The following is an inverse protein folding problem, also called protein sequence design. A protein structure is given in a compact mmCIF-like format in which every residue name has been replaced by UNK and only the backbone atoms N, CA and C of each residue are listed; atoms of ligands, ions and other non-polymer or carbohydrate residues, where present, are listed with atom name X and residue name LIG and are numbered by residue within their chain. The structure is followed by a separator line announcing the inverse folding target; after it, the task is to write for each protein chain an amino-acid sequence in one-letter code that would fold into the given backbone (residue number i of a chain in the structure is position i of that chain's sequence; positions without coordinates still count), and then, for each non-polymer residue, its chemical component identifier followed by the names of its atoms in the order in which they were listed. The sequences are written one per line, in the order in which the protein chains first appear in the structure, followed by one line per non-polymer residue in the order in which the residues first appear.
data_IF_686462934407
#
_entry.id   IF_686462934407
#
_cell.length_a   1.000
_cell.length_b   1.000
_cell.length_c   1.000
_cell.angle_alpha   90.00
_cell.angle_beta   90.00
_cell.angle_gamma   90.00
#
_symmetry.space_group_name_H-M   'P 1'
#
loop_
_entity.id
_entity.type
_entity.pdbx_description
1 polymer ?
#
# COMPACT_ATOMS: atom_id res chain seq x y z
N UNK A 1 -20.55 -3.35 -0.56
CA UNK A 1 -21.43 -3.27 -0.01
C UNK A 1 -22.20 -4.58 0.71
N UNK A 2 -22.66 -4.35 1.76
CA UNK A 2 -23.30 -5.65 2.61
C UNK A 2 -24.82 -5.25 2.41
N UNK A 3 -25.51 -5.41 1.75
CA UNK A 3 -27.33 -5.40 1.62
C UNK A 3 -27.88 -6.18 2.78
N UNK A 4 -27.39 -6.62 3.48
CA UNK A 4 -28.16 -7.37 4.74
C UNK A 4 -28.39 -6.14 6.02
N UNK A 5 -27.72 -5.33 5.57
CA UNK A 5 -27.96 -3.91 6.36
C UNK A 5 -28.80 -2.92 5.68
N UNK A 6 -30.04 -2.42 6.49
CA UNK A 6 -30.27 -0.98 5.39
C UNK A 6 -29.80 0.15 5.78
N UNK A 7 -29.64 1.06 4.81
CA UNK A 7 -28.66 2.62 4.69
C UNK A 7 -29.42 2.95 6.00
N UNK A 8 -30.08 3.22 5.81
CA UNK A 8 -30.65 4.31 7.31
C UNK A 8 -30.15 3.92 8.81
N UNK A 9 -30.55 2.40 8.53
CA UNK A 9 -29.81 2.13 10.21
C UNK A 9 -28.54 2.21 10.39
N UNK A 10 -27.46 1.64 9.12
CA UNK A 10 -25.94 1.85 9.40
C UNK A 10 -25.21 2.10 8.03
N UNK A 11 -25.12 3.34 7.35
CA UNK A 11 -24.74 3.79 6.12
C UNK A 11 -23.47 3.13 6.09
N UNK A 12 -22.22 3.00 6.68
CA UNK A 12 -21.32 2.66 7.16
C UNK A 12 -20.78 1.37 6.39
N UNK A 13 -21.30 0.72 7.65
CA UNK A 13 -21.58 -0.89 7.63
C UNK A 13 -22.30 -1.49 6.16
N UNK A 14 -23.63 -0.66 5.67
CA UNK A 14 -24.22 -1.19 4.13
C UNK A 14 -23.40 -0.96 2.94
N UNK A 15 -22.75 0.38 2.84
CA UNK A 15 -21.64 0.43 2.40
C UNK A 15 -20.13 -0.61 2.25
N UNK A 16 -19.43 -0.30 3.55
CA UNK A 16 -18.03 -1.13 3.60
C UNK A 16 -18.23 -1.92 4.27
N UNK A 17 -19.67 -2.86 4.58
CA UNK A 17 -19.74 -4.11 5.76
C UNK A 17 -18.81 -5.42 5.18
N UNK A 18 -19.00 -5.48 3.92
CA UNK A 18 -18.02 -6.51 3.01
C UNK A 18 -16.51 -6.49 2.75
N UNK A 19 -16.07 -4.80 2.96
CA UNK A 19 -14.53 -4.58 2.81
C UNK A 19 -14.13 -5.06 3.93
N UNK A 20 -14.85 -4.32 4.82
CA UNK A 20 -14.29 -4.85 6.38
C UNK A 20 -14.09 -6.70 6.69
N UNK A 21 -14.79 -7.16 6.11
CA UNK A 21 -15.36 -8.53 6.57
C UNK A 21 -13.96 -9.35 5.16
N UNK A 22 -13.51 -8.69 4.79
CA UNK A 22 -12.42 -9.41 3.18
C UNK A 22 -11.15 -8.58 3.28
N UNK A 23 -11.17 -7.41 3.95
CA UNK A 23 -9.60 -6.96 3.77
C UNK A 23 -8.86 -6.74 5.18
N UNK A 24 -8.59 -7.87 5.38
CA UNK A 24 -7.88 -7.86 7.00
C UNK A 24 -6.34 -7.19 6.96
N UNK A 25 -6.40 -6.22 7.55
CA UNK A 25 -4.67 -5.63 7.55
C UNK A 25 -3.67 -6.75 8.16
N UNK A 26 -3.27 -6.50 7.08
CA UNK A 26 -1.41 -7.01 7.07
C UNK A 26 -0.71 -6.77 8.64
N UNK A 27 0.30 -7.87 8.90
CA UNK A 27 1.36 -7.52 9.69
C UNK A 27 2.06 -6.43 9.75
N UNK A 28 2.32 -5.57 9.12
CA UNK A 28 3.33 -4.57 8.56
C UNK A 28 2.29 -3.16 8.25
N UNK A 29 0.75 -3.55 8.84
CA UNK A 29 0.26 -2.26 8.46
C UNK A 29 -0.83 -1.88 9.34
N UNK A 30 -0.80 -0.71 9.88
CA UNK A 30 -1.86 -0.57 11.38
C UNK A 30 -3.24 -0.23 10.74
N UNK A 31 -3.69 0.01 9.19
CA UNK A 31 -4.91 -0.17 9.23
C UNK A 31 -5.15 -0.55 7.29
N UNK A 32 -6.29 -0.54 6.91
CA UNK A 32 -6.70 -0.82 5.41
C UNK A 32 -7.97 -0.27 4.85
N UNK A 33 -7.61 0.60 3.93
CA UNK A 33 -8.51 1.48 3.36
C UNK A 33 -8.59 1.25 1.57
N UNK A 34 -9.29 1.50 0.94
CA UNK A 34 -9.65 1.90 -0.49
C UNK A 34 -8.35 2.65 -0.59
N UNK A 35 -8.00 3.81 0.11
CA UNK A 35 -6.74 4.66 -0.54
C UNK A 35 -5.54 4.20 -0.37
N UNK A 36 -5.37 3.32 1.08
CA UNK A 36 -3.83 2.33 1.37
C UNK A 36 -3.97 1.37 0.01
N UNK A 37 -4.98 0.62 -0.27
CA UNK A 37 -4.66 0.15 -1.55
C UNK A 37 -4.29 0.54 -2.86
N UNK A 38 -4.62 2.09 -3.26
CA UNK A 38 -4.80 2.78 -4.20
C UNK A 38 -3.08 3.11 -4.23
N UNK A 39 -2.54 3.58 -2.80
CA UNK A 39 -1.32 3.79 -2.73
C UNK A 39 -0.37 2.45 -2.86
N UNK A 40 -0.42 1.39 -2.32
CA UNK A 40 -0.32 0.31 -2.76
C UNK A 40 0.47 -0.15 -4.19
N UNK A 41 -0.99 0.28 -4.75
CA UNK A 41 -0.33 -0.25 -6.38
C UNK A 41 0.39 1.46 -7.11
N UNK A 42 0.36 2.56 -7.06
CA UNK A 42 0.67 3.69 -6.91
C UNK A 42 2.19 3.75 -7.00
N UNK A 43 2.67 3.35 -5.42
CA UNK A 43 4.12 2.96 -4.60
C UNK A 43 4.84 1.82 -5.78
N UNK A 44 4.03 0.97 -6.62
CA UNK A 44 4.98 0.08 -6.93
C UNK A 44 4.98 0.22 -8.73
N UNK A 45 4.35 1.22 -8.79
CA UNK A 45 4.38 1.81 -10.07
C UNK A 45 5.65 2.60 -10.53
N UNK A 46 5.59 3.68 -9.21
CA UNK A 46 6.82 4.42 -9.38
C UNK A 46 8.08 4.01 -8.98
N UNK A 47 8.17 2.67 -8.02
CA UNK A 47 9.32 1.57 -7.89
C UNK A 47 9.69 0.97 -9.27
N UNK A 48 8.93 0.81 -9.86
CA UNK A 48 9.46 0.62 -11.76
C UNK A 48 9.72 1.58 -12.45
N UNK A 49 9.25 3.00 -12.31
CA UNK A 49 9.88 3.62 -13.22
C UNK A 49 11.05 4.48 -12.57
N UNK A 50 11.15 4.43 -10.89
CA UNK A 50 12.87 4.86 -10.78
C UNK A 50 13.79 4.06 -10.65
N UNK A 51 13.80 2.40 -10.80
CA UNK A 51 14.48 1.40 -11.01
C UNK A 51 14.70 1.56 -12.52
N UNK A 52 13.89 1.89 -13.66
CA UNK A 52 14.37 2.15 -14.91
C UNK A 52 14.77 3.58 -15.13
N UNK A 53 15.17 4.27 -14.91
CA UNK A 53 15.54 5.38 -14.56
C UNK A 53 17.37 6.04 -13.85
N UNK A 54 17.85 6.68 -15.15
CA UNK A 54 19.07 7.26 -14.54
C UNK A 54 19.34 8.37 -13.92
N UNK A 55 18.38 9.27 -13.84
CA UNK A 55 18.58 10.89 -13.29
C UNK A 55 19.00 10.44 -11.78
N UNK A 56 19.07 11.90 -11.33
CA UNK A 56 19.09 11.94 -9.86
C UNK A 56 18.21 11.16 -8.42
N UNK A 57 17.12 11.21 -9.01
CA UNK A 57 15.52 10.19 -8.60
C UNK A 57 15.93 8.66 -8.33
N UNK A 58 16.41 8.11 -9.47
CA UNK A 58 16.62 7.00 -9.72
C UNK A 58 17.87 6.28 -9.23
N UNK A 59 18.85 7.35 -9.17
CA UNK A 59 19.81 6.90 -8.36
C UNK A 59 20.18 6.71 -7.17
N UNK A 60 19.04 7.77 -6.41
CA UNK A 60 19.04 7.92 -4.86
C UNK A 60 18.03 6.67 -4.72
N UNK A 61 17.00 5.83 -5.52
CA UNK A 61 16.18 4.73 -5.75
C UNK A 61 16.98 3.57 -5.38
N UNK A 62 18.13 3.35 -6.46
CA UNK A 62 18.69 2.78 -6.57
C UNK A 62 19.87 2.45 -4.94
N UNK A 63 20.26 3.52 -4.86
CA UNK A 63 21.19 3.53 -3.44
C UNK A 63 20.71 3.02 -2.29
N UNK A 64 19.29 3.33 -2.01
CA UNK A 64 18.32 3.01 -0.99
C UNK A 64 18.12 1.14 -0.84
N UNK A 65 18.24 0.84 -1.91
CA UNK A 65 17.91 -0.71 -2.59
C UNK A 65 18.64 -1.41 -2.82
N UNK A 66 20.31 -1.02 -2.52
CA UNK A 66 21.27 -2.07 -2.69
C UNK A 66 21.30 -2.54 -0.72
N UNK A 67 20.58 -3.25 -0.71
CA UNK A 67 20.47 -4.40 0.53
C UNK A 67 21.60 -4.90 1.01
N UNK A 68 22.39 -5.31 0.13
CA UNK A 68 23.73 -6.23 0.42
C UNK A 68 24.76 -5.18 0.57
N UNK A 69 24.85 -3.77 0.05
CA UNK A 69 26.04 -2.79 0.37
C UNK A 69 25.57 -2.49 1.84
N UNK A 70 24.55 -1.96 1.96
CA UNK A 70 23.76 -1.03 3.39
C UNK A 70 24.22 -2.25 4.23
N UNK A 71 23.75 -3.72 4.47
CA UNK A 71 24.38 -4.78 5.39
C UNK A 71 25.78 -4.99 5.52
N UNK A 72 26.51 -4.97 4.51
CA UNK A 72 28.45 -4.84 4.86
C UNK A 72 28.80 -3.78 5.17
N UNK A 73 27.86 -2.47 5.09
CA UNK A 73 28.52 -1.78 5.99
C UNK A 73 28.08 -1.45 7.11
N UNK A 74 27.27 -2.21 7.94
CA UNK A 74 26.43 -2.55 9.06
C UNK A 74 25.14 -1.57 9.35
N UNK A 75 24.56 -1.15 8.93
CA UNK A 75 23.35 -0.34 9.09
C UNK A 75 22.35 -0.98 8.37
#
# INVERSE_FOLDING_TARGET
MDESVKPCDDFYQHVCGNFIKNAPISQNKTGVSALSIAQVNLEATIAKILADTSNDAGKFYASCMNTALIEELGM
#
